data_IF_680486074298
#
_entry.id   IF_680486074298
#
_cell.length_a   1.000
_cell.length_b   1.000
_cell.length_c   1.000
_cell.angle_alpha   90.00
_cell.angle_beta   90.00
_cell.angle_gamma   90.00
#
_symmetry.space_group_name_H-M   'P 1'
#
loop_
_entity.id
_entity.type
_entity.pdbx_description
1 polymer ?
#
# COMPACT_ATOMS: atom_id res chain seq x y z
N UNK A 1 13.18 0.92 15.62
CA UNK A 1 13.59 0.33 14.41
C UNK A 1 14.96 0.33 13.74
N UNK A 2 16.06 -0.16 13.57
CA UNK A 2 17.32 -0.60 12.38
C UNK A 2 16.96 0.29 11.37
N UNK A 3 17.55 1.08 11.29
CA UNK A 3 17.32 1.69 9.74
C UNK A 3 17.30 0.49 8.54
N UNK A 4 17.85 0.25 8.69
CA UNK A 4 17.90 -1.33 7.75
C UNK A 4 16.73 -1.85 7.66
N UNK A 5 15.92 -2.36 8.73
CA UNK A 5 14.90 -2.73 8.81
C UNK A 5 13.50 -2.04 8.29
N UNK A 6 13.55 -0.90 8.69
CA UNK A 6 12.73 0.24 7.95
C UNK A 6 13.12 0.06 6.47
N UNK A 7 14.37 0.21 5.79
CA UNK A 7 14.67 0.08 4.40
C UNK A 7 13.90 -1.36 3.74
N UNK A 8 14.30 -2.57 4.12
CA UNK A 8 13.67 -3.70 3.53
C UNK A 8 12.35 -4.00 3.74
N UNK A 9 11.62 -3.06 5.02
CA UNK A 9 10.17 -3.15 5.01
C UNK A 9 9.50 -2.09 4.04
N UNK A 10 10.15 -0.77 3.68
CA UNK A 10 9.99 0.23 3.09
C UNK A 10 9.76 -0.81 0.98
N UNK A 11 10.90 -1.34 0.97
CA UNK A 11 11.04 -1.99 -0.37
C UNK A 11 10.07 -3.22 -0.40
N UNK A 12 9.97 -3.59 0.67
CA UNK A 12 8.67 -4.58 0.59
C UNK A 12 7.18 -4.42 0.35
N UNK A 13 7.22 -2.74 0.89
CA UNK A 13 5.52 -2.79 0.62
C UNK A 13 5.27 -1.81 -0.75
N UNK A 14 6.48 -1.27 -1.17
CA UNK A 14 6.72 -0.72 -2.51
C UNK A 14 6.90 -1.91 -3.98
N UNK A 15 7.37 -2.93 -3.06
CA UNK A 15 6.90 -4.46 -4.24
C UNK A 15 5.38 -4.96 -4.48
N UNK A 16 4.80 -4.92 -3.42
CA UNK A 16 3.13 -5.26 -3.42
C UNK A 16 2.61 -4.03 -3.84
N UNK A 17 2.80 -2.69 -3.81
CA UNK A 17 2.03 -1.54 -4.68
C UNK A 17 2.57 -1.56 -5.63
N UNK A 18 3.64 -2.17 -6.82
CA UNK A 18 4.02 -2.27 -8.13
C UNK A 18 3.05 -3.10 -8.99
N UNK A 19 2.50 -2.63 -10.14
CA UNK A 19 1.47 -3.46 -10.56
C UNK A 19 2.43 -4.77 -11.21
N UNK A 20 3.55 -4.47 -11.26
CA UNK A 20 4.70 -5.95 -12.71
C UNK A 20 5.56 -6.10 -11.40
N UNK A 21 5.41 -6.10 -10.06
CA UNK A 21 6.43 -6.60 -9.22
C UNK A 21 7.76 -6.49 -9.04
N UNK A 22 8.06 -5.86 -10.34
CA UNK A 22 9.73 -5.35 -10.29
C UNK A 22 9.95 -3.93 -9.51
N UNK A 23 10.79 -4.09 -8.66
CA UNK A 23 11.25 -2.98 -8.05
C UNK A 23 11.86 -2.24 -8.74
N UNK A 24 13.08 -2.43 -9.72
CA UNK A 24 14.26 -1.97 -10.29
C UNK A 24 13.92 -0.72 -11.10
N UNK A 25 12.60 -0.58 -11.63
CA UNK A 25 12.19 0.40 -12.31
C UNK A 25 11.53 1.54 -11.54
N UNK A 26 11.20 1.43 -10.18
CA UNK A 26 10.56 2.06 -9.56
C UNK A 26 11.81 3.39 -8.83
N UNK A 27 11.37 4.41 -9.26
CA UNK A 27 11.15 5.81 -8.94
C UNK A 27 11.77 5.80 -7.55
N UNK A 28 10.57 5.80 -7.09
CA UNK A 28 10.13 6.06 -5.21
C UNK A 28 11.56 4.54 -4.87
N UNK A 29 11.43 3.31 -5.07
CA UNK A 29 12.66 2.52 -4.45
C UNK A 29 14.17 2.94 -4.95
N UNK A 30 14.28 3.71 -5.95
CA UNK A 30 15.63 4.66 -6.48
C UNK A 30 16.22 5.12 -5.23
N UNK A 31 14.90 6.42 -4.85
CA UNK A 31 15.24 7.46 -4.54
C UNK A 31 15.00 6.72 -2.78
N UNK A 32 14.34 6.25 -2.40
CA UNK A 32 14.30 5.91 -1.29
C UNK A 32 16.44 5.27 -0.42
N UNK A 33 16.47 4.12 -1.68
CA UNK A 33 17.84 3.80 -1.46
C UNK A 33 19.33 4.68 -1.57
N UNK A 34 18.75 5.82 -2.73
CA UNK A 34 19.63 7.07 -2.66
C UNK A 34 20.25 7.89 -0.97
N UNK A 35 18.50 8.06 -0.78
CA UNK A 35 18.44 8.70 1.13
C UNK A 35 18.82 7.91 1.86
N UNK A 36 18.52 6.36 1.72
CA UNK A 36 19.46 5.48 3.07
C UNK A 36 20.65 5.61 2.69
N UNK A 37 21.45 5.42 1.97
CA UNK A 37 22.93 5.56 0.93
C UNK A 37 23.29 7.25 1.90
N UNK A 38 22.89 8.36 1.63
CA UNK A 38 23.45 9.39 1.83
C UNK A 38 23.35 9.77 3.27
N UNK A 39 22.33 9.18 4.88
CA UNK A 39 22.25 9.20 5.97
C UNK A 39 23.03 7.95 6.55
N UNK A 40 23.55 7.14 5.62
CA UNK A 40 24.42 6.01 6.45
C UNK A 40 25.51 6.31 6.65
N UNK A 41 26.27 7.14 6.32
CA UNK A 41 28.02 7.47 6.49
C UNK A 41 28.15 8.95 7.38
N UNK A 42 26.85 9.71 7.11
CA UNK A 42 27.16 11.01 7.60
C UNK A 42 27.72 11.34 8.94
N UNK A 43 28.92 12.13 9.25
CA UNK A 43 29.95 12.27 10.32
C UNK A 43 29.87 13.50 11.11
N UNK A 44 28.79 14.23 10.73
CA UNK A 44 28.45 15.70 10.68
C UNK A 44 27.25 15.16 12.17
N UNK A 45 27.40 15.98 13.48
CA UNK A 45 26.12 16.09 14.32
C UNK A 45 24.92 14.96 14.70
N UNK A 46 25.91 13.59 14.53
CA UNK A 46 25.22 12.68 13.76
C UNK A 46 23.97 12.04 13.92
N UNK A 47 23.23 11.92 14.99
CA UNK A 47 22.45 11.55 15.80
C UNK A 47 20.86 12.07 15.19
N UNK A 48 20.90 13.21 14.92
CA UNK A 48 19.49 14.03 14.95
C UNK A 48 19.16 13.60 13.38
N UNK A 49 19.59 14.01 11.99
CA UNK A 49 19.82 13.32 10.96
C UNK A 49 19.02 12.81 10.63
N UNK A 50 20.14 10.96 11.00
CA UNK A 50 19.20 9.80 10.83
C UNK A 50 18.74 9.44 11.95
N UNK A 51 17.97 9.84 13.09
CA UNK A 51 16.66 9.49 13.37
C UNK A 51 15.90 10.17 13.04
N UNK A 52 15.89 11.51 12.76
CA UNK A 52 14.70 12.15 11.33
C UNK A 52 14.41 11.27 9.98
N UNK A 53 15.82 10.87 9.31
CA UNK A 53 15.30 9.72 8.50
C UNK A 53 15.06 8.28 8.51
N UNK A 54 14.83 7.82 9.67
CA UNK A 54 14.50 6.57 9.86
C UNK A 54 13.24 6.75 10.31
N UNK A 55 12.82 7.85 11.08
CA UNK A 55 11.61 8.23 12.09
C UNK A 55 10.48 8.93 10.66
N UNK A 56 11.08 9.53 9.52
CA UNK A 56 10.32 9.37 8.00
C UNK A 56 10.37 7.84 7.36
N UNK A 57 11.05 7.64 7.17
CA UNK A 57 11.02 6.47 6.90
C UNK A 57 9.92 5.32 7.52
N UNK A 58 9.93 5.30 8.56
CA UNK A 58 8.79 4.56 9.74
C UNK A 58 7.43 5.29 9.12
N UNK A 59 7.32 6.24 9.78
CA UNK A 59 5.97 7.37 8.62
C UNK A 59 5.06 6.94 7.11
N UNK A 60 6.42 6.84 6.48
CA UNK A 60 5.78 6.49 4.92
C UNK A 60 5.58 5.03 5.44
N UNK A 61 6.19 4.18 5.73
CA UNK A 61 6.10 2.77 6.06
C UNK A 61 4.85 2.16 6.74
N UNK A 62 4.07 3.03 7.65
CA UNK A 62 2.90 2.91 8.45
C UNK A 62 2.14 3.61 7.05
N UNK A 63 2.06 4.55 6.76
CA UNK A 63 1.36 5.09 5.90
C UNK A 63 0.95 4.20 4.08
N UNK A 64 2.09 3.37 3.79
CA UNK A 64 2.05 2.79 2.85
C UNK A 64 1.00 1.38 3.14
N UNK A 65 1.57 0.63 4.07
CA UNK A 65 0.86 -0.59 4.94
C UNK A 65 -0.93 -0.39 5.39
N UNK A 66 -0.59 1.01 5.61
CA UNK A 66 -2.22 1.61 5.90
C UNK A 66 -2.98 1.62 4.80
N UNK A 67 -2.47 2.47 3.63
CA UNK A 67 -3.26 2.24 2.50
C UNK A 67 -3.47 0.69 1.95
N UNK A 68 -2.75 0.11 1.57
CA UNK A 68 -2.83 -1.78 1.12
C UNK A 68 -3.87 -1.70 2.44
N UNK A 69 -3.91 -2.25 3.73
CA UNK A 69 -5.33 -2.75 4.35
C UNK A 69 -6.49 -1.80 4.56
N UNK A 70 -6.32 -0.61 3.88
CA UNK A 70 -7.53 0.26 3.63
C UNK A 70 -7.73 -0.45 1.86
N UNK A 71 -7.70 -0.31 1.15
CA UNK A 71 -8.08 -1.06 0.34
C UNK A 71 -8.55 -2.24 0.03
N UNK A 72 -7.95 -3.32 0.89
CA UNK A 72 -8.28 -4.46 1.56
C UNK A 72 -9.39 -4.45 1.77
N UNK A 73 -9.66 -3.63 3.23
CA UNK A 73 -11.02 -3.29 3.46
C UNK A 73 -12.27 -2.78 2.36
N UNK A 74 -11.72 -1.84 1.88
CA UNK A 74 -12.67 -1.64 1.25
C UNK A 74 -13.42 -2.11 -0.48
N UNK A 75 -12.30 -3.30 -0.46
CA UNK A 75 -12.56 -3.96 -1.88
C UNK A 75 -13.45 -5.46 -1.20
N UNK A 76 -13.17 -5.60 0.05
CA UNK A 76 -14.10 -6.62 0.48
C UNK A 76 -15.62 -5.80 1.25
N UNK A 77 -15.55 -4.43 1.81
CA UNK A 77 -16.93 -3.96 2.51
C UNK A 77 -17.26 -2.83 1.99
N UNK A 78 -16.67 -2.17 0.89
CA UNK A 78 -17.50 -1.42 0.28
C UNK A 78 -18.94 -1.95 -0.27
N UNK A 79 -20.06 -1.49 -0.23
CA UNK A 79 -21.12 -1.61 -0.49
C UNK A 79 -21.18 -1.82 -2.01
N UNK A 80 -21.60 -2.82 -2.79
CA UNK A 80 -22.23 -3.19 -4.32
C UNK A 80 -22.46 -1.58 -5.15
N UNK A 81 -23.02 -0.73 -4.46
CA UNK A 81 -23.42 0.00 -4.35
C UNK A 81 -25.28 -0.70 -4.46
N UNK A 82 -25.78 0.56 -5.71
CA UNK A 82 -27.30 -0.29 -5.63
C UNK A 82 -27.50 -1.12 -6.17
N UNK A 83 -27.89 -2.34 -5.62
CA UNK A 83 -27.87 -3.76 -6.42
C UNK A 83 -29.06 -3.81 -7.80
N UNK A 84 -28.49 -4.09 -8.45
CA UNK A 84 -30.04 -4.38 -9.77
C UNK A 84 -31.03 -4.69 -9.38
N UNK A 85 -32.40 -4.02 -10.56
CA UNK A 85 -33.58 -5.14 -10.07
C UNK A 85 -33.65 -6.74 -10.32
N UNK A 86 -32.70 -7.08 -11.17
CA UNK A 86 -32.17 -8.36 -11.27
C UNK A 86 -31.53 -9.50 -10.06
N UNK A 87 -30.64 -8.75 -9.43
CA UNK A 87 -29.44 -9.07 -8.26
C UNK A 87 -31.08 -9.21 -7.29
N UNK A 88 -31.73 -7.94 -7.02
CA UNK A 88 -32.58 -7.80 -6.02
C UNK A 88 -33.91 -8.85 -6.50
N UNK A 89 -34.43 -9.23 -7.37
CA UNK A 89 -35.31 -10.53 -7.90
C UNK A 89 -34.88 -11.93 -7.36
N UNK A 90 -33.46 -12.02 -7.70
CA UNK A 90 -32.53 -13.21 -7.58
C UNK A 90 -32.24 -13.29 -6.26
N UNK A 91 -32.35 -12.63 -5.16
CA UNK A 91 -31.94 -12.89 -3.76
C UNK A 91 -33.01 -13.27 -3.05
N UNK A 92 -34.11 -12.58 -3.78
CA UNK A 92 -35.95 -12.72 -2.75
C UNK A 92 -36.81 -13.65 -3.51
N UNK A 93 -36.27 -14.59 -4.28
CA UNK A 93 -36.36 -15.60 -5.12
C UNK A 93 -37.63 -15.80 -6.26
N UNK A 94 -37.39 -14.41 -6.68
CA UNK A 94 -38.40 -13.91 -7.71
C UNK A 94 -37.76 -14.21 -9.49
N UNK A 95 -38.29 -13.98 -10.23
CA UNK A 95 -38.12 -14.38 -11.57
C UNK A 95 -38.40 -12.80 -12.23
N UNK A 96 -37.48 -12.36 -13.19
CA UNK A 96 -38.30 -11.07 -13.92
C UNK A 96 -39.19 -11.24 -15.05
N UNK A 97 -40.14 -11.07 -15.32
CA UNK A 97 -41.11 -10.98 -16.58
C UNK A 97 -40.18 -11.33 -17.81
N UNK A 98 -38.91 -10.83 -17.91
CA UNK A 98 -38.24 -10.97 -19.44
C UNK A 98 -37.50 -12.53 -19.22
N UNK A 99 -37.57 -13.47 -18.00
CA UNK A 99 -36.94 -14.83 -18.10
C UNK A 99 -37.68 -15.50 -18.81
N UNK A 100 -36.92 -16.16 -19.45
CA UNK A 100 -37.77 -17.66 -19.96
C UNK A 100 -38.44 -18.62 -19.25
N UNK A 101 -39.12 -19.04 -19.19
CA UNK A 101 -40.67 -19.58 -18.49
C UNK A 101 -39.84 -20.82 -17.93
#
# INVERSE_FOLDING_TARGET
MSGTKVLRSLLHELRQASPNGCIKDSLAARYVLAQYKKFATTEQQVCKARNEATFLGQTYLTYLASQRQYLELYKEFHGRGERSVRDTADLVGFKLPSDPK
#
